data_IF_984001756915
#
_entry.id   IF_984001756915
#
_cell.length_a   1.000
_cell.length_b   1.000
_cell.length_c   1.000
_cell.angle_alpha   90.00
_cell.angle_beta   90.00
_cell.angle_gamma   90.00
#
_symmetry.space_group_name_H-M   'P 1'
#
loop_
_entity.id
_entity.type
_entity.pdbx_description
1 polymer ?
#
# COMPACT_ATOMS: atom_id res chain seq x y z
N UNK A 1 -1.94 7.07 -30.48
CA UNK A 1 -1.57 6.67 -29.28
C UNK A 1 -1.16 5.68 -28.99
N UNK A 2 -0.78 5.46 -27.67
CA UNK A 2 0.11 4.44 -26.99
C UNK A 2 -0.40 3.60 -26.11
N UNK A 3 -0.32 2.68 -26.22
CA UNK A 3 -1.61 1.62 -25.11
C UNK A 3 -0.58 0.87 -24.51
N UNK A 4 -0.84 1.33 -22.83
CA UNK A 4 -0.30 0.68 -21.60
C UNK A 4 -0.65 -0.75 -21.58
N UNK A 5 -0.34 -2.10 -21.62
CA UNK A 5 -0.84 -3.33 -21.60
C UNK A 5 -0.80 -3.74 -20.33
N UNK A 6 -1.40 -4.27 -19.69
CA UNK A 6 -1.55 -4.86 -18.41
C UNK A 6 -2.03 -6.56 -18.13
N UNK A 7 -0.68 -7.04 -18.03
CA UNK A 7 -1.00 -8.61 -18.30
C UNK A 7 -1.54 -9.37 -16.91
N UNK A 8 -2.60 -9.30 -16.08
CA UNK A 8 -3.04 -9.69 -15.56
C UNK A 8 -2.56 -11.27 -14.84
N UNK A 9 -2.29 -12.03 -15.38
CA UNK A 9 -1.38 -13.43 -15.39
C UNK A 9 -0.10 -13.78 -14.93
N UNK A 10 0.66 -12.31 -14.80
CA UNK A 10 1.90 -12.70 -14.81
C UNK A 10 2.09 -12.58 -13.16
N UNK A 11 2.48 -14.05 -12.65
CA UNK A 11 3.05 -14.30 -11.02
C UNK A 11 4.52 -13.94 -11.25
N UNK A 12 4.53 -12.75 -10.18
CA UNK A 12 6.03 -12.65 -9.54
C UNK A 12 7.14 -13.84 -9.40
N UNK A 13 7.90 -13.92 -10.28
CA UNK A 13 9.04 -14.87 -10.01
C UNK A 13 10.29 -14.04 -9.73
N UNK A 14 10.96 -15.05 -8.42
CA UNK A 14 12.09 -14.38 -8.34
C UNK A 14 12.96 -14.86 -9.23
N UNK A 15 13.62 -13.64 -9.61
CA UNK A 15 15.14 -14.06 -10.75
C UNK A 15 14.75 -14.08 -11.72
N UNK A 16 13.76 -13.68 -12.39
CA UNK A 16 13.45 -13.51 -14.12
C UNK A 16 13.08 -11.98 -14.53
N UNK A 17 14.06 -11.32 -14.92
CA UNK A 17 14.02 -10.27 -15.51
C UNK A 17 12.83 -10.42 -16.70
N UNK A 18 11.57 -10.58 -16.07
CA UNK A 18 10.40 -10.39 -17.02
C UNK A 18 9.72 -9.30 -17.71
N UNK A 19 10.29 -8.05 -17.31
CA UNK A 19 9.34 -7.00 -17.24
C UNK A 19 9.28 -6.25 -16.01
N UNK A 20 9.00 -4.86 -16.02
CA UNK A 20 9.17 -4.56 -14.95
C UNK A 20 7.73 -4.88 -14.50
N UNK A 21 7.87 -5.30 -13.17
CA UNK A 21 6.52 -5.69 -11.77
C UNK A 21 6.12 -4.34 -11.20
N UNK A 22 4.93 -4.13 -11.42
CA UNK A 22 3.91 -3.21 -11.06
C UNK A 22 3.10 -3.27 -9.52
N UNK A 23 3.12 -2.36 -9.13
CA UNK A 23 1.38 -2.52 -8.01
C UNK A 23 0.18 -1.80 -9.42
N UNK A 24 -0.59 -2.80 -9.15
CA UNK A 24 -1.80 -1.96 -9.65
C UNK A 24 -3.07 -2.01 -8.93
N UNK A 25 -3.23 -0.82 -8.44
CA UNK A 25 -4.31 -0.59 -7.81
C UNK A 25 -5.95 -0.11 -7.94
N UNK A 26 -6.98 -0.79 -7.98
CA UNK A 26 -7.89 -0.59 -8.57
C UNK A 26 -9.01 0.14 -7.88
N UNK A 27 -10.07 1.21 -7.78
CA UNK A 27 -10.51 1.92 -6.71
C UNK A 27 -11.97 2.34 -8.04
N UNK A 28 -13.17 2.25 -7.11
CA UNK A 28 -14.20 2.39 -8.04
C UNK A 28 -14.54 3.98 -7.82
N UNK A 29 -15.29 4.52 -8.82
CA UNK A 29 -15.10 5.87 -8.51
C UNK A 29 -16.11 6.19 -7.82
N UNK A 30 -17.22 5.63 -6.96
CA UNK A 30 -17.67 6.06 -5.88
C UNK A 30 -16.95 6.25 -4.77
N UNK A 31 -15.94 5.65 -4.36
CA UNK A 31 -15.38 5.62 -3.56
C UNK A 31 -13.97 6.68 -3.67
N UNK A 32 -13.57 6.88 -5.09
CA UNK A 32 -12.84 8.09 -5.14
C UNK A 32 -13.26 9.41 -4.94
N UNK A 33 -14.67 9.70 -5.40
CA UNK A 33 -15.49 11.09 -5.36
C UNK A 33 -15.98 11.08 -3.93
N UNK A 34 -15.76 9.94 -2.94
CA UNK A 34 -16.40 10.42 -1.79
C UNK A 34 -15.44 10.85 -1.07
N UNK A 35 -14.56 10.22 -1.31
CA UNK A 35 -13.00 10.68 -0.14
C UNK A 35 -12.38 12.24 -0.92
N UNK A 36 -12.17 11.93 -1.95
CA UNK A 36 -11.10 13.31 -2.82
C UNK A 36 -12.41 15.03 -3.13
N UNK A 37 -13.80 14.14 -2.88
CA UNK A 37 -14.79 15.06 -3.04
C UNK A 37 -14.83 16.19 -4.54
N UNK A 38 -13.78 15.07 -5.26
CA UNK A 38 -13.99 15.21 -6.75
C UNK A 38 -15.05 15.92 -7.49
N UNK A 39 -16.24 14.93 -7.42
CA UNK A 39 -17.09 14.67 -8.65
C UNK A 39 -16.77 14.40 -9.49
N UNK A 40 -15.98 13.72 -10.10
CA UNK A 40 -15.47 12.94 -11.29
C UNK A 40 -16.39 12.23 -11.92
N UNK A 41 -16.41 12.46 -13.19
CA UNK A 41 -17.42 11.44 -13.81
C UNK A 41 -16.40 10.33 -14.82
N UNK A 42 -17.38 9.12 -14.98
CA UNK A 42 -16.37 7.98 -15.94
C UNK A 42 -17.76 7.57 -17.34
N UNK A 43 -17.01 7.63 -18.29
CA UNK A 43 -17.84 6.62 -19.33
C UNK A 43 -17.41 5.54 -19.47
N UNK A 44 -18.08 4.73 -20.17
CA UNK A 44 -17.85 3.15 -19.87
C UNK A 44 -16.54 2.62 -20.44
N UNK A 45 -15.65 3.54 -21.15
CA UNK A 45 -14.33 3.22 -21.96
C UNK A 45 -13.83 4.13 -21.37
N UNK A 46 -13.75 4.85 -19.79
CA UNK A 46 -12.75 5.70 -19.74
C UNK A 46 -12.34 5.09 -17.87
N UNK A 47 -10.98 5.60 -17.59
CA UNK A 47 -10.76 5.70 -16.25
C UNK A 47 -9.68 7.07 -15.45
N UNK A 48 -9.13 7.10 -13.88
CA UNK A 48 -8.78 7.92 -14.27
C UNK A 48 -7.24 7.27 -13.57
N UNK A 49 -5.84 8.18 -13.92
CA UNK A 49 -4.79 6.99 -13.55
C UNK A 49 -3.83 7.94 -12.98
N UNK A 50 -3.00 7.55 -12.05
CA UNK A 50 -2.53 8.14 -10.73
C UNK A 50 -1.17 7.25 -10.92
N UNK A 51 0.06 7.34 -11.66
CA UNK A 51 1.22 6.76 -11.78
C UNK A 51 2.24 6.76 -10.73
N UNK A 52 2.49 5.91 -9.78
CA UNK A 52 3.10 6.45 -8.85
C UNK A 52 4.80 5.54 -8.63
N UNK A 53 5.58 6.54 -8.61
CA UNK A 53 7.08 5.66 -8.67
C UNK A 53 7.36 5.45 -10.28
N UNK A 54 6.53 6.01 -10.82
CA UNK A 54 6.75 5.67 -12.47
C UNK A 54 6.44 6.61 -13.62
N UNK A 55 6.75 6.73 -14.38
CA UNK A 55 6.37 7.44 -15.78
C UNK A 55 5.26 6.78 -16.60
N UNK A 56 4.44 7.70 -17.06
CA UNK A 56 3.67 7.14 -17.22
C UNK A 56 2.83 8.16 -18.95
N UNK A 57 3.35 7.83 -19.74
CA UNK A 57 3.11 8.66 -21.03
C UNK A 57 1.71 7.68 -22.57
N UNK A 58 1.02 7.28 -21.75
CA UNK A 58 -0.08 7.03 -22.54
C UNK A 58 -1.20 7.06 -22.64
N UNK A 59 -1.90 7.05 -23.96
CA UNK A 59 -2.90 7.30 -24.14
C UNK A 59 -4.50 6.54 -23.37
N UNK A 60 -3.87 5.66 -23.70
CA UNK A 60 -5.15 4.17 -23.27
C UNK A 60 -4.17 3.38 -22.10
N UNK A 61 -4.81 2.69 -21.56
CA UNK A 61 -4.92 2.00 -20.66
C UNK A 61 -5.35 -0.08 -20.89
N UNK A 62 -5.25 -0.93 -21.52
CA UNK A 62 -5.67 -2.04 -21.44
C UNK A 62 -5.45 -3.05 -20.18
N UNK A 63 -6.41 -4.08 -19.99
CA UNK A 63 -6.13 -5.39 -18.95
C UNK A 63 -6.91 -6.48 -20.06
N UNK A 64 -6.31 -7.54 -19.65
CA UNK A 64 -6.18 -8.68 -20.37
C UNK A 64 -7.94 -9.03 -20.12
N UNK A 65 -8.43 -9.53 -20.95
CA UNK A 65 -10.13 -9.66 -21.47
C UNK A 65 -11.32 -8.21 -21.53
N UNK A 66 -10.26 -7.12 -21.84
CA UNK A 66 -10.88 -5.90 -21.37
C UNK A 66 -10.71 -5.08 -22.81
N UNK A 67 -11.69 -4.54 -23.68
CA UNK A 67 -10.86 -3.43 -24.48
C UNK A 67 -10.52 -2.18 -24.03
N UNK A 68 -9.51 -1.71 -24.69
CA UNK A 68 -8.20 -0.80 -24.17
C UNK A 68 -9.47 0.45 -23.68
N UNK A 69 -9.08 1.13 -22.28
CA UNK A 69 -10.13 2.10 -21.97
C UNK A 69 -9.25 3.65 -22.26
N UNK A 70 -9.77 4.43 -22.49
CA UNK A 70 -9.28 6.01 -22.46
C UNK A 70 -8.61 6.26 -21.58
N UNK A 71 -7.27 6.73 -20.84
CA UNK A 71 -6.96 6.98 -20.03
C UNK A 71 -6.64 8.44 -19.67
N UNK A 72 -7.63 8.91 -18.29
CA UNK A 72 -7.21 10.46 -17.95
C UNK A 72 -6.28 10.19 -16.68
N UNK A 73 -5.21 10.99 -16.96
CA UNK A 73 -3.94 11.29 -15.75
C UNK A 73 -4.57 12.19 -14.71
N UNK A 74 -4.48 12.07 -13.26
CA UNK A 74 -4.70 12.64 -12.33
C UNK A 74 -3.56 13.53 -11.74
N UNK A 75 -3.52 14.98 -11.58
CA UNK A 75 -3.07 15.53 -11.09
C UNK A 75 -2.49 15.81 -9.75
N UNK A 76 -3.37 15.05 -9.22
CA UNK A 76 -3.33 15.05 -7.43
C UNK A 76 -2.92 13.50 -6.94
N UNK A 77 -2.42 13.40 -6.07
CA UNK A 77 -1.87 12.07 -4.97
C UNK A 77 -3.45 11.49 -4.50
N UNK A 78 -3.59 10.37 -5.00
CA UNK A 78 -4.83 9.34 -4.58
C UNK A 78 -4.70 9.59 -3.31
N UNK A 79 -5.46 9.11 -2.24
CA UNK A 79 -5.33 8.96 -0.47
C UNK A 79 -4.64 7.48 0.06
N UNK A 80 -4.66 6.55 -0.58
CA UNK A 80 -4.58 5.00 -0.73
C UNK A 80 -2.78 4.62 -1.10
N UNK A 81 -1.97 5.59 -0.66
CA UNK A 81 -0.78 5.06 -1.31
C UNK A 81 0.13 4.35 -0.44
N UNK A 82 -0.33 4.29 0.96
CA UNK A 82 0.58 3.45 2.09
C UNK A 82 1.33 2.39 1.53
N UNK A 83 0.11 1.57 1.18
CA UNK A 83 1.02 -0.01 0.48
C UNK A 83 1.82 0.21 -0.19
N UNK A 84 1.71 1.32 -1.24
CA UNK A 84 2.11 1.85 -2.97
C UNK A 84 3.70 2.20 -1.98
N UNK A 85 3.69 2.87 -0.69
CA UNK A 85 4.90 3.61 -0.41
C UNK A 85 5.62 2.74 0.01
N UNK A 86 5.46 1.83 0.61
CA UNK A 86 6.28 0.71 1.23
C UNK A 86 6.78 -0.43 0.44
N UNK A 87 6.09 -0.19 -1.42
CA UNK A 87 7.08 -0.85 -2.37
C UNK A 87 8.03 -0.01 -3.03
N UNK A 88 9.38 -0.96 -3.49
CA UNK A 88 10.59 0.12 -4.08
C UNK A 88 9.94 0.37 -5.56
N UNK A 89 8.86 -0.65 -5.83
CA UNK A 89 8.13 -0.98 -7.27
C UNK A 89 7.47 0.54 -7.52
N UNK A 90 7.50 1.02 -9.06
CA UNK A 90 5.87 1.60 -9.38
C UNK A 90 5.07 1.14 -9.45
N UNK A 91 3.80 2.17 -8.98
CA UNK A 91 2.74 1.40 -9.04
C UNK A 91 1.66 2.79 -9.78
N UNK A 92 0.72 1.99 -10.17
CA UNK A 92 -0.47 2.54 -11.01
C UNK A 92 -1.53 2.57 -10.02
N UNK A 93 -2.48 3.44 -9.99
CA UNK A 93 -4.01 3.77 -9.09
C UNK A 93 -4.66 3.68 -10.27
N UNK A 94 -5.75 3.19 -10.55
CA UNK A 94 -6.43 3.26 -11.65
C UNK A 94 -7.76 3.50 -10.86
N UNK A 95 -8.80 4.35 -11.09
CA UNK A 95 -10.25 4.43 -10.65
C UNK A 95 -11.24 4.17 -12.11
N UNK A 96 -12.23 2.92 -11.75
CA UNK A 96 -12.42 2.17 -12.50
C UNK A 96 -14.09 3.15 -12.13
N UNK A 97 -15.08 2.53 -13.22
CA UNK A 97 -16.59 3.21 -13.15
C UNK A 97 -17.00 2.70 -11.99
N UNK A 98 -17.09 1.50 -11.79
CA UNK A 98 -17.49 0.83 -10.32
C UNK A 98 -17.31 -0.37 -10.20
N UNK A 99 -17.69 -0.86 -9.14
CA UNK A 99 -16.81 -2.41 -8.65
C UNK A 99 -17.04 -3.48 -9.30
N UNK A 100 -18.54 -3.41 -9.97
CA UNK A 100 -18.74 -4.62 -11.14
C UNK A 100 -17.14 -4.88 -11.90
N UNK A 101 -16.71 -3.75 -12.22
CA UNK A 101 -15.50 -4.09 -13.53
C UNK A 101 -13.79 -4.62 -12.57
N UNK A 102 -13.99 -4.40 -11.18
CA UNK A 102 -13.29 -5.02 -10.32
C UNK A 102 -13.19 -6.12 -9.71
N UNK A 103 -14.87 -6.94 -9.78
CA UNK A 103 -15.30 -8.26 -9.85
C UNK A 103 -14.65 -9.13 -10.88
N UNK A 104 -15.21 -8.12 -12.01
CA UNK A 104 -15.14 -9.09 -13.67
C UNK A 104 -13.41 -9.25 -13.51
N UNK A 105 -12.67 -8.08 -13.04
CA UNK A 105 -10.89 -8.67 -13.31
C UNK A 105 -10.32 -9.51 -12.39
N UNK A 106 -10.73 -9.56 -10.94
CA UNK A 106 -10.39 -10.46 -10.01
C UNK A 106 -11.10 -12.13 -10.74
N UNK A 107 -12.23 -12.20 -10.97
CA UNK A 107 -12.65 -13.41 -11.89
C UNK A 107 -11.49 -13.78 -12.67
N UNK A 108 -11.25 -13.05 -13.94
CA UNK A 108 -10.12 -13.09 -14.62
C UNK A 108 -9.02 -13.87 -14.23
N UNK A 109 -8.83 -13.02 -13.82
CA UNK A 109 -7.29 -13.33 -13.10
C UNK A 109 -7.07 -14.69 -12.12
N UNK A 110 -8.29 -14.61 -11.09
CA UNK A 110 -8.64 -16.27 -10.65
C UNK A 110 -8.74 -17.65 -11.44
N UNK A 111 -9.52 -17.64 -12.30
CA UNK A 111 -9.41 -18.37 -13.19
C UNK A 111 -8.40 -18.47 -14.14
N UNK A 112 -7.27 -17.76 -14.45
CA UNK A 112 -6.37 -17.76 -15.48
C UNK A 112 -4.75 -18.36 -14.28
N UNK A 113 -5.05 -18.06 -13.29
CA UNK A 113 -3.74 -18.65 -12.06
C UNK A 113 -4.10 -19.97 -11.27
N UNK A 114 -5.60 -20.79 -11.74
CA UNK A 114 -5.31 -22.47 -11.24
C UNK A 114 -5.36 -22.24 -9.92
N UNK A 115 -5.59 -21.06 -8.58
CA UNK A 115 -5.64 -21.15 -7.30
C UNK A 115 -4.55 -20.70 -6.74
N UNK A 116 -3.24 -20.43 -6.93
CA UNK A 116 -2.26 -20.26 -5.90
C UNK A 116 -2.07 -18.73 -5.54
N UNK A 117 -2.20 -17.88 -6.55
CA UNK A 117 -2.64 -16.57 -6.44
C UNK A 117 -3.54 -15.83 -7.28
N UNK A 118 -4.64 -16.22 -5.54
CA UNK A 118 -5.95 -15.09 -5.90
C UNK A 118 -6.18 -14.34 -5.55
N UNK A 119 -6.34 -13.27 -6.25
CA UNK A 119 -7.17 -11.91 -5.96
C UNK A 119 -8.58 -11.93 -5.33
N UNK A 120 -8.80 -11.03 -4.09
CA UNK A 120 -9.59 -10.72 -3.88
C UNK A 120 -10.18 -8.64 -3.39
N UNK A 121 -11.63 -8.59 -3.14
CA UNK A 121 -12.03 -7.13 -3.06
C UNK A 121 -11.53 -7.29 -2.07
N UNK A 122 -10.90 -5.95 -1.22
CA UNK A 122 -10.69 -5.62 0.02
C UNK A 122 -11.54 -4.36 0.29
N UNK A 123 -12.90 -4.19 1.24
CA UNK A 123 -12.80 -3.38 1.76
C UNK A 123 -12.03 -2.63 2.41
N UNK A 124 -11.61 -1.39 2.87
CA UNK A 124 -11.05 -0.65 3.84
C UNK A 124 -12.17 0.26 4.56
N UNK A 125 -12.42 0.43 5.68
CA UNK A 125 -13.66 1.39 6.71
C UNK A 125 -12.60 2.71 7.12
N UNK A 126 -12.55 3.61 6.77
CA UNK A 126 -11.66 5.00 7.58
C UNK A 126 -12.09 5.72 8.01
N UNK A 127 -11.90 5.89 9.11
CA UNK A 127 -12.49 7.04 9.81
C UNK A 127 -11.53 7.89 11.01
N UNK A 128 -11.80 9.37 11.25
CA UNK A 128 -11.19 10.24 12.03
C UNK A 128 -11.76 10.07 13.01
N UNK A 129 -11.25 9.98 14.71
CA UNK A 129 -11.72 10.15 15.86
C UNK A 129 -11.17 11.70 16.70
N UNK A 130 -11.86 12.06 16.90
CA UNK A 130 -11.72 13.62 17.79
C UNK A 130 -11.52 13.15 19.09
N UNK A 131 -10.51 12.62 19.08
CA UNK A 131 -10.45 12.36 20.95
C UNK A 131 -8.59 12.11 20.93
N UNK A 132 -7.84 12.02 22.02
CA UNK A 132 -6.60 11.51 22.34
C UNK A 132 -6.17 10.43 21.68
N UNK A 133 -4.91 10.30 21.70
CA UNK A 133 -4.32 8.47 21.50
C UNK A 133 -3.92 7.54 22.45
N UNK A 134 -4.24 7.70 23.70
CA UNK A 134 -5.15 6.91 24.63
C UNK A 134 -6.26 6.32 24.45
N UNK A 135 -7.49 7.33 24.33
CA UNK A 135 -8.84 7.07 24.25
C UNK A 135 -8.63 6.09 22.72
N UNK A 136 -8.40 7.03 21.42
CA UNK A 136 -8.17 6.43 20.27
C UNK A 136 -7.61 4.64 20.24
N UNK A 137 -6.72 4.58 21.44
CA UNK A 137 -5.82 3.25 21.50
C UNK A 137 -7.00 2.04 22.08
N UNK A 138 -8.17 2.77 22.95
CA UNK A 138 -9.52 1.71 23.80
C UNK A 138 -10.01 1.74 22.66
N UNK A 139 -10.72 2.46 21.77
CA UNK A 139 -11.46 1.92 20.87
C UNK A 139 -10.98 1.03 19.94
N UNK A 140 -9.37 1.13 19.14
CA UNK A 140 -9.01 0.15 18.84
C UNK A 140 -9.10 -0.74 19.51
N UNK A 141 -8.94 -1.14 20.49
CA UNK A 141 -8.54 -2.56 21.42
C UNK A 141 -9.97 -3.02 21.45
N UNK A 142 -11.26 -2.40 21.61
CA UNK A 142 -12.52 -3.24 21.39
C UNK A 142 -13.13 -2.96 20.10
N UNK A 143 -12.62 -2.00 18.97
CA UNK A 143 -13.28 -2.93 18.01
C UNK A 143 -12.39 -4.39 17.11
N UNK A 144 -11.39 -3.98 17.67
CA UNK A 144 -10.21 -5.20 17.70
C UNK A 144 -11.22 -6.76 18.26
N UNK A 145 -11.12 -6.30 19.36
CA UNK A 145 -12.09 -7.58 20.31
C UNK A 145 -13.45 -7.93 19.73
N UNK A 146 -14.21 -6.78 19.39
CA UNK A 146 -15.36 -7.22 18.77
C UNK A 146 -15.36 -7.95 17.35
N UNK A 147 -14.38 -7.39 16.59
CA UNK A 147 -14.31 -8.04 15.43
C UNK A 147 -13.53 -9.72 15.09
N UNK A 148 -12.59 -9.96 16.37
CA UNK A 148 -12.04 -11.42 16.66
C UNK A 148 -13.52 -12.31 16.99
N UNK A 149 -14.65 -12.00 17.69
CA UNK A 149 -15.51 -12.68 17.98
C UNK A 149 -16.74 -13.11 16.53
N UNK A 150 -16.54 -12.20 15.67
CA UNK A 150 -17.43 -12.06 14.56
C UNK A 150 -16.88 -13.37 13.28
N UNK A 151 -15.75 -14.36 13.93
CA UNK A 151 -15.54 -15.36 13.15
C UNK A 151 -16.24 -16.26 12.10
N UNK A 152 -16.09 -15.46 10.97
CA UNK A 152 -16.68 -15.21 9.63
C UNK A 152 -16.07 -15.71 8.70
N UNK A 153 -15.01 -16.46 8.77
CA UNK A 153 -14.02 -17.34 8.26
C UNK A 153 -13.74 -15.68 6.77
N UNK A 154 -13.89 -14.52 6.92
CA UNK A 154 -13.26 -13.43 6.45
C UNK A 154 -11.78 -13.23 7.18
N UNK A 155 -10.72 -12.80 6.07
CA UNK A 155 -9.43 -11.65 6.77
C UNK A 155 -9.55 -10.75 7.07
N UNK A 156 -10.00 -10.17 8.12
CA UNK A 156 -9.87 -8.56 8.75
C UNK A 156 -8.59 -8.11 9.68
N UNK A 157 -8.27 -6.80 9.21
CA UNK A 157 -7.68 -6.46 10.33
C UNK A 157 -7.63 -5.16 10.49
N UNK A 158 -7.53 -4.13 11.44
CA UNK A 158 -7.38 -3.05 11.74
C UNK A 158 -6.33 -2.50 11.85
N UNK A 159 -5.87 -1.29 11.97
CA UNK A 159 -4.78 -0.35 11.98
C UNK A 159 -5.57 1.15 12.57
N UNK A 160 -4.28 1.26 13.54
CA UNK A 160 -5.03 2.83 14.45
C UNK A 160 -3.57 3.79 14.15
N UNK A 161 -3.71 4.31 14.12
CA UNK A 161 -2.42 6.01 14.29
C UNK A 161 -1.54 5.87 15.22
N UNK A 162 -2.98 5.95 16.41
CA UNK A 162 -2.26 6.25 17.70
C UNK A 162 -0.83 4.83 17.78
N UNK A 163 -1.38 3.33 17.59
CA UNK A 163 -0.90 2.36 17.25
C UNK A 163 0.28 2.34 16.81
N UNK A 164 0.17 2.63 15.78
CA UNK A 164 1.45 2.77 14.35
C UNK A 164 2.47 3.35 14.92
N UNK A 165 2.22 4.55 16.06
CA UNK A 165 2.80 5.33 16.09
C UNK A 165 3.68 5.31 17.19
N UNK A 166 3.06 4.24 18.27
CA UNK A 166 3.50 3.61 19.44
C UNK A 166 4.82 3.00 19.32
N UNK A 167 4.30 1.93 18.06
CA UNK A 167 5.40 1.18 17.81
C UNK A 167 6.57 1.61 17.12
N UNK A 168 6.41 2.41 16.09
CA UNK A 168 7.02 3.58 15.48
C UNK A 168 8.53 3.90 16.64
N UNK A 169 8.01 4.80 17.39
CA UNK A 169 8.69 5.39 18.59
C UNK A 169 9.40 4.29 19.23
N UNK A 170 8.75 3.54 19.63
CA UNK A 170 9.57 1.94 20.34
C UNK A 170 10.14 1.41 19.80
N UNK A 171 10.13 0.93 18.64
CA UNK A 171 11.28 0.25 17.13
C UNK A 171 12.41 1.49 17.52
N UNK A 172 12.17 2.39 17.00
CA UNK A 172 13.04 3.60 16.96
C UNK A 172 13.92 3.99 17.87
N UNK A 173 13.47 4.28 19.01
CA UNK A 173 13.73 4.81 20.24
C UNK A 173 15.18 3.55 20.50
N UNK A 174 14.56 2.18 20.47
CA UNK A 174 14.97 1.15 20.91
C UNK A 174 16.44 1.09 20.20
N UNK A 175 16.74 1.54 19.08
CA UNK A 175 17.32 0.97 18.51
C UNK A 175 18.35 2.42 18.64
N UNK A 176 17.86 3.69 18.85
CA UNK A 176 18.78 4.58 19.01
C UNK A 176 19.00 4.72 20.68
N UNK A 177 18.90 4.16 21.47
CA UNK A 177 19.10 3.50 22.81
C UNK A 177 20.50 2.72 22.35
N UNK A 178 20.23 1.71 21.68
CA UNK A 178 21.42 0.64 21.66
C UNK A 178 22.43 1.41 20.95
N UNK A 179 22.23 2.66 19.88
CA UNK A 179 23.34 3.30 19.23
C UNK A 179 24.00 3.98 20.18
N UNK A 180 23.77 4.43 20.92
CA UNK A 180 24.05 4.97 22.03
C UNK A 180 24.75 4.50 23.08
N UNK A 181 24.45 3.35 23.53
CA UNK A 181 25.12 2.44 24.31
C UNK A 181 26.27 2.02 23.76
N UNK A 182 26.54 1.55 22.39
CA UNK A 182 27.32 1.12 21.77
C UNK A 182 28.37 2.37 21.39
N UNK A 183 28.07 3.66 20.84
CA UNK A 183 28.94 4.07 20.98
C UNK A 183 30.02 4.26 22.60
N UNK A 184 29.10 4.71 23.59
CA UNK A 184 29.92 5.07 25.12
C UNK A 184 30.82 4.13 25.08
N UNK A 185 30.67 2.65 25.17
CA UNK A 185 31.04 1.29 24.98
C UNK A 185 32.55 1.54 23.95
N UNK A 186 32.79 1.82 22.86
CA UNK A 186 33.77 2.41 21.71
C UNK A 186 34.12 3.71 22.31
N UNK A 187 33.50 4.31 22.69
CA UNK A 187 34.43 5.65 23.73
C UNK A 187 35.38 5.36 24.79
N UNK A 188 34.73 4.23 25.61
CA UNK A 188 35.56 4.15 26.83
C UNK A 188 36.44 2.87 26.43
N UNK A 189 36.25 2.12 25.17
CA UNK A 189 37.23 1.17 24.92
C UNK A 189 38.53 2.09 24.43
N UNK A 190 38.02 3.29 23.28
CA UNK A 190 39.29 4.06 23.05
C UNK A 190 39.62 4.59 23.68
N UNK A 191 39.48 5.08 24.79
CA UNK A 191 39.89 5.69 26.52
C UNK A 191 40.74 4.70 26.74
N UNK A 192 40.55 3.72 26.79
CA UNK A 192 41.56 2.66 27.95
C UNK A 192 42.51 2.24 26.89
N UNK A 193 42.57 1.70 25.86
CA UNK A 193 43.44 1.67 24.83
C UNK A 193 44.24 2.71 24.73
N UNK A 194 44.21 4.25 24.97
CA UNK A 194 45.01 5.24 24.59
C UNK A 194 46.06 5.23 26.32
N UNK A 195 45.42 4.80 27.25
CA UNK A 195 45.81 4.94 28.71
C UNK A 195 46.81 4.05 28.86
N UNK A 196 46.51 2.80 28.06
CA UNK A 196 47.33 1.88 28.11
C UNK A 196 48.93 2.04 27.45
N UNK A 197 48.65 2.84 26.15
CA UNK A 197 49.63 2.93 25.13
C UNK A 197 50.49 4.14 25.50
N UNK A 198 50.13 5.03 26.58
CA UNK A 198 50.92 6.21 27.45
C UNK A 198 51.62 5.07 28.47
N UNK A 199 51.34 4.51 29.17
CA UNK A 199 51.98 3.47 30.29
C UNK A 199 53.06 2.54 29.91
N UNK A 200 53.14 2.01 28.70
CA UNK A 200 53.96 1.11 28.13
C UNK A 200 54.78 1.62 27.29
#
# INVERSE_FOLDING_TARGET
>A
GSDFQIDLNQVPQIGQDNGEIRGVYLIPLEDYNAISGSGAELGDNEVLIYPYKMDYDYDTVSFQGFDAWKAEKLDSEPFLIGEADANAMGSLFVVVRDISVMEQMCQIKNESLAGEWTSSIQRCYGFNLDCGDEEESEIYDEITDRFSWLNSGANWYTESKAQSRAEYVALYGGLLFLGILLGAVFLFWTVLIMYYKQIS
#
